data_IF_954047500372
#
_entry.id   IF_954047500372
#
_cell.length_a   1.000
_cell.length_b   1.000
_cell.length_c   1.000
_cell.angle_alpha   90.00
_cell.angle_beta   90.00
_cell.angle_gamma   90.00
#
_symmetry.space_group_name_H-M   'P 1'
#
loop_
_entity.id
_entity.type
_entity.pdbx_description
1 polymer ?
#
# COMPACT_ATOMS: atom_id res chain seq x y z
N UNK A 1 -33.85 -11.93 -5.88
CA UNK A 1 -32.37 -11.11 -5.60
C UNK A 1 -31.76 -10.27 -6.55
N UNK A 2 -31.42 -9.37 -7.12
CA UNK A 2 -30.89 -8.60 -8.45
C UNK A 2 -29.05 -9.25 -8.16
N UNK A 3 -29.16 -9.89 -8.89
CA UNK A 3 -27.31 -10.49 -9.50
C UNK A 3 -26.84 -9.25 -10.44
N UNK A 4 -26.20 -8.35 -9.64
CA UNK A 4 -25.35 -7.40 -11.19
C UNK A 4 -24.54 -8.53 -11.87
N UNK A 5 -25.09 -8.27 -13.17
CA UNK A 5 -24.22 -9.35 -14.36
C UNK A 5 -22.54 -8.11 -14.00
N UNK A 6 -21.36 -8.09 -13.50
CA UNK A 6 -20.03 -7.76 -13.52
C UNK A 6 -19.51 -8.32 -14.97
N UNK A 7 -19.20 -7.52 -15.62
CA UNK A 7 -18.95 -7.46 -17.01
C UNK A 7 -17.32 -8.14 -16.28
N UNK A 8 -16.99 -9.33 -17.36
CA UNK A 8 -15.60 -10.36 -17.26
C UNK A 8 -14.53 -9.11 -17.50
N UNK A 9 -14.01 -9.05 -16.29
CA UNK A 9 -12.94 -8.02 -16.35
C UNK A 9 -11.75 -8.73 -17.54
N UNK A 10 -11.19 -7.54 -18.30
CA UNK A 10 -10.60 -7.72 -19.65
C UNK A 10 -9.15 -8.36 -18.77
N UNK A 11 -8.72 -9.21 -19.35
CA UNK A 11 -7.09 -10.27 -19.23
C UNK A 11 -6.12 -8.85 -19.24
N UNK A 12 -5.82 -8.32 -19.05
CA UNK A 12 -5.01 -7.03 -19.44
C UNK A 12 -5.96 -6.23 -19.04
N UNK A 13 -5.35 -5.40 -17.77
CA UNK A 13 -6.23 -4.11 -17.63
C UNK A 13 -5.14 -2.66 -18.29
N UNK A 14 -5.36 -1.96 -18.93
CA UNK A 14 -4.95 -1.04 -19.27
C UNK A 14 -5.85 0.47 -20.33
N UNK A 15 -5.29 1.32 -20.18
CA UNK A 15 -4.28 2.42 -20.10
C UNK A 15 -4.85 3.53 -19.14
N UNK A 16 -6.28 3.41 -18.54
CA UNK A 16 -7.39 4.57 -18.20
C UNK A 16 -6.65 4.07 -16.40
N UNK A 17 -5.58 3.96 -15.98
CA UNK A 17 -5.71 3.68 -14.98
C UNK A 17 -5.34 4.70 -13.90
N UNK A 18 -5.89 4.80 -12.69
CA UNK A 18 -6.00 5.77 -11.40
C UNK A 18 -4.46 6.34 -11.16
N UNK A 19 -4.41 7.23 -10.88
CA UNK A 19 -2.76 7.57 -10.55
C UNK A 19 -1.96 6.40 -9.54
N UNK A 20 -2.71 6.23 -8.39
CA UNK A 20 -2.69 5.55 -7.42
C UNK A 20 -1.91 4.11 -8.01
N UNK A 21 -1.92 3.27 -8.84
CA UNK A 21 -1.75 2.18 -9.36
C UNK A 21 -0.76 2.25 -10.24
N UNK A 22 -0.88 3.44 -10.85
CA UNK A 22 0.80 3.70 -11.69
C UNK A 22 1.57 4.28 -10.58
N UNK A 23 1.41 4.95 -9.54
CA UNK A 23 2.52 5.55 -8.53
C UNK A 23 2.86 4.17 -7.90
N UNK A 24 2.22 3.22 -7.19
CA UNK A 24 2.89 2.06 -6.83
C UNK A 24 3.21 0.85 -7.72
N UNK A 25 3.21 0.75 -9.16
CA UNK A 25 3.89 0.22 -10.22
C UNK A 25 4.94 0.96 -9.98
N UNK A 26 5.13 2.05 -10.38
CA UNK A 26 6.21 2.45 -10.33
C UNK A 26 7.04 2.17 -9.11
N UNK A 27 6.83 2.28 -8.05
CA UNK A 27 7.39 2.27 -6.77
C UNK A 27 7.89 0.69 -6.22
N UNK A 28 7.14 -0.09 -6.76
CA UNK A 28 7.36 -1.67 -7.30
C UNK A 28 8.84 -1.44 -7.94
N UNK A 29 8.68 -1.30 -9.33
CA UNK A 29 9.55 -1.28 -10.51
C UNK A 29 11.05 -0.91 -9.25
N UNK A 30 11.01 0.61 -9.12
CA UNK A 30 12.24 1.65 -8.88
C UNK A 30 12.63 0.82 -7.53
N UNK A 31 11.76 0.58 -6.26
CA UNK A 31 12.21 0.05 -5.32
C UNK A 31 12.61 -1.92 -5.52
N UNK A 32 12.48 -2.34 -6.30
CA UNK A 32 12.68 -3.82 -6.50
C UNK A 32 11.58 -5.00 -6.06
N UNK A 33 10.43 -4.38 -5.42
CA UNK A 33 9.22 -5.00 -5.79
C UNK A 33 8.85 -6.13 -7.06
N UNK A 34 8.31 -6.94 -6.51
CA UNK A 34 7.27 -8.15 -7.64
C UNK A 34 6.42 -7.05 -8.28
N UNK A 35 5.93 -7.07 -9.05
CA UNK A 35 5.35 -6.40 -9.94
C UNK A 35 4.47 -7.64 -11.14
N UNK A 36 3.30 -8.07 -10.24
CA UNK A 36 2.63 -9.26 -11.00
C UNK A 36 1.72 -8.90 -11.72
N UNK A 37 1.96 -7.58 -12.43
CA UNK A 37 1.76 -7.21 -14.15
C UNK A 37 2.91 -7.15 -15.00
N UNK A 38 3.87 -8.04 -14.95
CA UNK A 38 4.98 -8.49 -15.53
C UNK A 38 5.81 -9.68 -14.92
N UNK A 39 5.93 -9.71 -13.49
CA UNK A 39 6.04 -11.54 -13.03
C UNK A 39 4.99 -12.11 -12.60
N UNK A 40 3.86 -12.50 -12.64
CA UNK A 40 2.81 -12.79 -11.90
C UNK A 40 3.37 -13.72 -10.66
N UNK A 41 2.52 -13.89 -9.50
CA UNK A 41 2.90 -14.61 -8.76
C UNK A 41 1.72 -15.53 -8.40
N UNK A 42 1.23 -16.75 -8.12
CA UNK A 42 0.62 -18.34 -7.83
C UNK A 42 0.33 -17.82 -6.14
N UNK A 43 -0.12 -17.62 -5.75
CA UNK A 43 -0.80 -17.01 -4.43
C UNK A 43 -0.61 -18.67 -3.64
N UNK A 44 -0.92 -19.74 -4.16
CA UNK A 44 -0.71 -21.09 -3.53
C UNK A 44 0.71 -22.14 -3.26
N UNK A 45 1.84 -21.15 -4.63
CA UNK A 45 2.98 -21.22 -4.23
C UNK A 45 3.76 -20.96 -3.33
N UNK A 46 4.66 -21.54 -3.11
CA UNK A 46 5.44 -21.04 -1.17
C UNK A 46 5.83 -19.77 -1.49
N UNK A 47 6.49 -18.77 -2.81
CA UNK A 47 7.04 -18.20 -2.81
C UNK A 47 5.54 -17.07 -2.88
N UNK A 48 4.62 -17.34 -3.15
CA UNK A 48 3.33 -16.39 -3.09
C UNK A 48 2.92 -16.59 -1.70
N UNK A 49 3.02 -17.64 -1.22
CA UNK A 49 2.95 -17.67 0.46
C UNK A 49 3.40 -16.66 1.39
N UNK A 50 4.56 -16.61 1.28
CA UNK A 50 5.60 -16.15 1.84
C UNK A 50 5.08 -14.16 1.33
N UNK A 51 4.97 -13.95 -0.03
CA UNK A 51 4.66 -12.85 -0.33
C UNK A 51 3.48 -12.18 0.22
N UNK A 52 2.62 -12.99 0.34
CA UNK A 52 1.18 -12.42 1.34
C UNK A 52 1.41 -12.73 2.87
N UNK A 53 2.28 -13.16 3.56
CA UNK A 53 2.14 -13.15 4.87
C UNK A 53 3.37 -11.92 4.72
N UNK A 54 4.03 -11.60 3.90
CA UNK A 54 4.93 -9.94 3.95
C UNK A 54 4.00 -8.95 4.06
N UNK A 55 3.09 -9.20 3.09
CA UNK A 55 2.14 -7.78 2.85
C UNK A 55 1.06 -7.49 4.08
N UNK A 56 1.08 -8.94 4.56
CA UNK A 56 -0.26 -9.00 5.48
C UNK A 56 0.26 -8.07 6.96
N UNK A 57 1.64 -8.35 6.85
CA UNK A 57 2.73 -7.65 8.07
C UNK A 57 2.68 -6.26 7.47
N UNK A 58 3.03 -6.23 6.46
CA UNK A 58 3.34 -4.36 6.30
C UNK A 58 1.66 -3.93 6.59
N UNK A 59 0.52 -4.45 6.06
CA UNK A 59 -1.02 -3.85 6.73
C UNK A 59 -1.35 -3.85 7.97
N UNK A 60 -0.69 -4.81 8.72
CA UNK A 60 -0.66 -5.34 9.91
C UNK A 60 0.49 -3.44 10.77
N UNK A 61 1.58 -3.48 9.92
CA UNK A 61 2.28 -2.30 10.72
C UNK A 61 1.58 -1.02 10.71
N UNK A 62 0.82 -0.78 9.36
CA UNK A 62 0.32 0.91 9.12
C UNK A 62 -0.91 0.56 10.08
N UNK A 63 -1.88 -0.85 9.87
CA UNK A 63 -3.36 -0.53 10.77
C UNK A 63 -2.87 -0.09 12.25
N UNK A 64 -1.59 -1.12 13.09
CA UNK A 64 -1.24 -0.68 13.98
C UNK A 64 -1.17 0.69 14.40
N UNK A 65 0.13 1.63 13.35
CA UNK A 65 0.19 2.86 13.56
C UNK A 65 -0.86 3.71 13.23
N UNK A 66 -2.42 3.47 12.34
CA UNK A 66 -3.32 4.16 12.47
C UNK A 66 -4.01 3.87 13.82
N UNK A 67 -3.69 2.76 14.43
CA UNK A 67 -4.15 2.89 16.47
C UNK A 67 -3.58 3.81 16.93
N UNK A 68 -2.32 3.47 17.41
CA UNK A 68 -1.83 4.73 17.31
C UNK A 68 -2.05 5.73 17.69
N UNK A 69 -2.31 6.03 16.28
CA UNK A 69 -2.60 7.54 16.49
C UNK A 69 -3.93 8.63 17.09
N UNK A 70 -4.87 7.27 16.74
CA UNK A 70 -6.74 7.23 16.91
C UNK A 70 -6.71 7.21 18.86
N UNK A 71 -5.82 6.08 19.30
CA UNK A 71 -6.06 5.78 20.49
C UNK A 71 -4.70 6.21 21.62
N UNK A 72 -3.86 5.22 21.57
CA UNK A 72 -2.43 5.71 21.80
C UNK A 72 -1.05 4.37 21.61
N UNK A 73 0.18 4.69 22.24
CA UNK A 73 1.24 3.96 22.09
C UNK A 73 1.09 2.65 22.40
N UNK A 74 0.47 2.38 23.48
CA UNK A 74 0.36 1.40 24.02
C UNK A 74 -0.92 0.18 23.23
N UNK A 75 -2.17 0.62 23.03
CA UNK A 75 -3.06 0.12 21.47
C UNK A 75 -2.16 -0.39 20.14
N UNK A 76 -1.10 0.72 20.06
CA UNK A 76 -0.08 0.68 18.77
C UNK A 76 0.55 -0.84 18.78
N UNK A 77 1.05 -1.12 19.93
CA UNK A 77 2.04 -1.93 20.35
C UNK A 77 1.24 -3.06 21.06
N UNK A 78 0.00 -3.53 21.28
CA UNK A 78 -0.70 -4.61 21.28
C UNK A 78 -1.14 -5.10 19.70
N UNK A 79 -1.58 -3.99 18.95
CA UNK A 79 -1.94 -4.51 17.34
C UNK A 79 -1.12 -5.45 16.72
N UNK A 80 0.08 -4.47 16.99
CA UNK A 80 1.28 -5.18 16.24
C UNK A 80 1.76 -6.62 17.26
N UNK A 81 1.91 -6.41 18.00
CA UNK A 81 1.56 -7.84 18.90
C UNK A 81 0.86 -8.70 18.18
N UNK A 82 -0.53 -8.79 18.44
CA UNK A 82 -1.32 -9.62 18.19
C UNK A 82 -1.24 -10.06 16.25
N UNK A 83 -0.78 -9.02 15.58
CA UNK A 83 -0.28 -9.28 14.43
C UNK A 83 0.46 -10.51 14.25
N UNK A 84 1.88 -10.07 14.71
CA UNK A 84 3.22 -10.99 15.10
C UNK A 84 2.53 -12.56 15.78
N UNK A 85 2.09 -12.33 16.72
CA UNK A 85 1.04 -13.95 17.28
C UNK A 85 0.48 -14.43 16.03
N UNK A 86 -0.38 -13.92 15.62
CA UNK A 86 -0.72 -14.76 14.24
C UNK A 86 0.26 -15.49 13.37
N UNK A 87 1.34 -14.67 13.00
CA UNK A 87 1.90 -14.65 11.59
C UNK A 87 2.50 -16.43 12.26
N UNK A 88 3.10 -16.13 13.14
CA UNK A 88 3.85 -17.06 14.14
C UNK A 88 3.75 -18.08 14.59
N UNK A 89 2.47 -18.05 14.39
CA UNK A 89 1.60 -19.88 15.04
C UNK A 89 1.38 -20.48 13.47
N UNK A 90 1.71 -19.86 12.36
CA UNK A 90 1.57 -20.84 11.34
C UNK A 90 2.91 -21.25 10.60
N UNK A 91 2.98 -22.30 9.70
CA UNK A 91 3.70 -22.73 8.66
C UNK A 91 3.38 -22.12 7.48
N UNK A 92 4.31 -21.19 6.71
CA UNK A 92 4.13 -20.76 5.53
C UNK A 92 3.67 -21.88 4.96
N UNK A 93 4.16 -22.49 4.68
CA UNK A 93 4.09 -23.66 3.55
C UNK A 93 2.90 -24.93 3.66
N UNK A 94 2.33 -24.78 5.31
CA UNK A 94 0.69 -25.35 5.45
C UNK A 94 -0.11 -24.34 5.15
N UNK A 95 -0.01 -23.05 4.95
CA UNK A 95 -1.40 -22.15 4.77
C UNK A 95 -1.77 -22.60 3.35
N UNK A 96 -3.21 -22.58 4.14
CA UNK A 96 -4.49 -22.78 2.59
C UNK A 96 -5.23 -21.41 2.17
N UNK A 97 -4.76 -20.87 1.03
CA UNK A 97 -5.02 -19.78 0.62
C UNK A 97 -6.28 -19.70 0.09
N UNK A 98 -7.39 -18.86 0.55
CA UNK A 98 -8.32 -18.89 -0.20
C UNK A 98 -8.48 -17.49 -1.23
N UNK A 99 -7.88 -17.61 -2.37
CA UNK A 99 -7.50 -16.28 -3.14
C UNK A 99 -8.28 -15.71 -3.20
N UNK A 100 -9.96 -16.25 -3.20
CA UNK A 100 -11.56 -14.98 -3.69
C UNK A 100 -11.42 -14.51 -2.45
N UNK A 101 -11.35 -15.16 -1.41
CA UNK A 101 -11.67 -14.17 0.21
C UNK A 101 -10.33 -13.33 0.36
N UNK A 102 -8.98 -13.58 -0.41
CA UNK A 102 -8.25 -12.51 -0.03
C UNK A 102 -8.42 -11.31 -0.81
N UNK A 103 -9.47 -11.63 -2.50
CA UNK A 103 -8.79 -10.08 -3.36
C UNK A 103 -10.65 -9.67 -2.53
N UNK A 104 -11.42 -10.18 -1.84
CA UNK A 104 -12.44 -9.49 -1.11
C UNK A 104 -12.11 -8.78 -0.31
N UNK A 105 -11.51 -9.14 0.79
CA UNK A 105 -11.08 -8.76 1.62
C UNK A 105 -9.90 -7.29 1.71
N UNK A 106 -9.05 -7.58 0.65
CA UNK A 106 -8.38 -6.32 -0.10
C UNK A 106 -9.44 -5.57 -0.34
N UNK A 107 -10.31 -6.06 -1.42
CA UNK A 107 -11.18 -4.76 -1.39
C UNK A 107 -11.63 -3.76 -0.72
N UNK A 108 -12.20 -4.62 0.03
CA UNK A 108 -13.25 -4.40 1.73
C UNK A 108 -12.26 -3.04 2.23
N UNK A 109 -11.08 -3.56 2.84
CA UNK A 109 -10.23 -3.01 3.38
C UNK A 109 -10.26 -1.18 2.39
N UNK A 110 -9.92 -1.56 1.27
CA UNK A 110 -9.67 -0.48 0.57
C UNK A 110 -10.77 0.89 0.31
N UNK A 111 -12.18 -0.31 0.71
CA UNK A 111 -13.13 0.96 0.52
C UNK A 111 -13.38 1.46 1.46
N UNK A 112 -13.05 0.38 2.69
CA UNK A 112 -13.38 1.05 4.30
C UNK A 112 -12.47 2.86 4.44
N UNK A 113 -11.17 1.90 3.75
CA UNK A 113 -10.05 2.97 4.14
C UNK A 113 -10.39 4.37 3.09
N UNK A 114 -10.69 4.24 2.13
CA UNK A 114 -11.12 5.40 1.48
C UNK A 114 -12.60 5.95 2.07
N UNK A 115 -13.21 5.26 2.08
CA UNK A 115 -14.07 5.80 3.13
C UNK A 115 -14.02 6.80 4.19
N UNK A 116 -12.84 6.58 5.01
CA UNK A 116 -12.29 7.07 6.37
C UNK A 116 -12.14 8.92 5.23
N UNK A 117 -11.41 9.30 4.82
CA UNK A 117 -10.76 10.21 3.79
C UNK A 117 -11.69 10.87 3.67
N UNK A 118 -13.37 10.37 3.15
CA UNK A 118 -14.34 10.74 2.71
C UNK A 118 -15.18 11.26 3.51
N UNK A 119 -15.07 10.51 4.88
CA UNK A 119 -15.83 11.16 6.41
C UNK A 119 -15.07 12.55 6.73
N UNK A 120 -14.08 12.69 6.34
CA UNK A 120 -13.32 14.22 6.90
C UNK A 120 -13.17 14.67 6.20
N UNK A 121 -13.54 14.70 4.96
CA UNK A 121 -13.55 15.62 3.85
C UNK A 121 -11.91 15.71 3.44
N UNK A 122 -10.77 14.78 3.68
CA UNK A 122 -9.82 14.39 3.44
C UNK A 122 -9.76 14.40 1.93
N UNK A 123 -8.84 15.17 0.80
CA UNK A 123 -9.06 14.70 -0.81
C UNK A 123 -7.85 13.70 -0.74
N UNK A 124 -8.09 12.08 -1.09
CA UNK A 124 -7.68 10.60 -1.11
C UNK A 124 -6.80 11.22 -1.98
N UNK A 125 -6.69 11.45 -3.23
CA UNK A 125 -6.03 11.71 -4.67
C UNK A 125 -4.49 12.34 -4.01
N UNK A 126 -4.75 13.60 -3.47
CA UNK A 126 -3.57 14.40 -2.47
C UNK A 126 -2.79 14.18 -2.15
N UNK A 127 -3.34 12.87 -0.52
CA UNK A 127 -3.00 12.28 0.19
C UNK A 127 -2.26 11.57 -0.26
N UNK A 128 -2.62 10.48 -1.48
CA UNK A 128 -1.56 9.49 -2.44
C UNK A 128 -0.70 10.36 -2.88
N UNK A 129 -0.84 11.55 -3.31
CA UNK A 129 0.48 12.01 -4.20
C UNK A 129 1.46 12.60 -2.97
N UNK A 130 0.90 12.97 -2.06
CA UNK A 130 2.10 13.25 -1.05
C UNK A 130 2.81 12.03 -0.34
N UNK A 131 2.02 10.95 -0.17
CA UNK A 131 2.85 9.72 0.18
C UNK A 131 3.67 8.96 -0.89
N UNK A 132 3.38 9.13 -1.69
CA UNK A 132 4.31 8.33 -3.09
C UNK A 132 4.95 9.73 -3.57
N UNK A 133 5.40 10.66 -2.93
CA UNK A 133 6.46 11.51 -3.32
C UNK A 133 7.83 10.84 -2.38
N UNK A 134 6.72 11.40 -0.78
CA UNK A 134 7.66 10.78 -0.16
C UNK A 134 8.62 9.39 -0.24
N UNK A 135 7.69 8.75 -0.39
CA UNK A 135 7.81 7.53 -0.82
C UNK A 135 9.51 6.87 -1.90
N UNK A 136 9.32 7.90 -2.50
CA UNK A 136 10.00 7.84 -3.67
C UNK A 136 11.06 8.87 -3.27
N UNK A 137 11.06 9.41 -2.55
CA UNK A 137 12.51 10.66 -2.07
C UNK A 137 12.95 9.51 -1.11
N UNK A 138 12.84 8.21 -0.50
CA UNK A 138 13.39 7.52 0.09
C UNK A 138 14.93 6.74 -0.70
N UNK A 139 14.82 6.82 -2.03
CA UNK A 139 16.28 6.68 -2.50
C UNK A 139 17.75 7.02 -1.95
N UNK A 140 18.49 6.78 -2.30
CA UNK A 140 19.86 7.16 -2.32
C UNK A 140 19.98 8.04 -2.97
N UNK A 141 21.69 9.03 -2.80
CA UNK A 141 21.74 9.88 -3.16
C UNK A 141 22.13 9.93 -4.81
N UNK A 142 22.77 8.42 -5.17
CA UNK A 142 23.02 7.60 -6.62
C UNK A 142 21.79 7.23 -6.92
N UNK A 143 20.27 7.55 -6.48
CA UNK A 143 19.09 7.15 -7.30
C UNK A 143 19.06 5.72 -6.99
N UNK A 144 19.50 5.37 -6.26
CA UNK A 144 18.82 3.68 -5.88
C UNK A 144 18.74 3.52 -4.41
N UNK A 145 17.38 2.28 -4.11
CA UNK A 145 16.98 1.47 -2.76
C UNK A 145 18.21 1.67 -1.95
N UNK A 146 18.27 1.78 -0.59
CA UNK A 146 19.13 1.29 0.12
C UNK A 146 17.84 0.20 1.16
N UNK A 147 18.61 -0.82 0.97
CA UNK A 147 17.97 -1.46 1.79
C UNK A 147 18.42 -1.98 3.25
N UNK A 148 17.65 -2.25 4.34
CA UNK A 148 18.04 -2.94 5.37
C UNK A 148 18.69 -5.08 5.13
N UNK A 149 19.24 -5.69 6.07
CA UNK A 149 19.49 -7.08 5.61
C UNK A 149 17.93 -7.81 5.29
N UNK A 150 17.25 -7.33 6.55
CA UNK A 150 15.55 -7.88 6.11
C UNK A 150 14.81 -7.62 5.24
N UNK A 151 15.39 -6.65 3.96
CA UNK A 151 15.04 -6.51 2.85
C UNK A 151 13.97 -5.09 2.67
N UNK A 152 13.68 -4.24 4.36
CA UNK A 152 13.00 -3.08 4.59
C UNK A 152 13.72 -2.09 3.57
N UNK A 153 13.32 -1.04 2.96
CA UNK A 153 13.75 0.02 2.30
C UNK A 153 14.29 1.14 3.60
N UNK A 154 15.08 1.75 3.58
CA UNK A 154 15.99 2.55 4.57
C UNK A 154 15.38 3.80 3.67
N UNK A 155 15.54 4.61 4.51
CA UNK A 155 15.70 6.33 4.03
C UNK A 155 16.62 6.82 3.56
N UNK A 156 17.24 7.02 2.67
CA UNK A 156 18.13 7.83 2.39
C UNK A 156 18.51 9.19 2.77
N UNK A 157 19.71 9.89 2.46
CA UNK A 157 19.79 11.11 3.00
C UNK A 157 19.13 12.25 2.41
N UNK A 158 18.07 11.46 1.61
CA UNK A 158 17.36 13.11 1.27
C UNK A 158 15.64 13.15 0.74
N UNK A 159 15.79 11.82 1.73
CA UNK A 159 14.41 11.54 2.48
C UNK A 159 13.73 12.95 3.03
N UNK A 160 12.56 12.94 2.47
CA UNK A 160 11.06 13.97 3.08
C UNK A 160 10.01 13.66 3.20
N UNK A 161 9.81 13.90 4.66
CA UNK A 161 8.19 13.35 5.17
C UNK A 161 7.33 13.63 4.37
N UNK A 162 6.07 13.30 4.59
CA UNK A 162 4.99 13.45 3.92
C UNK A 162 4.22 14.50 3.86
N UNK A 163 3.79 15.74 3.25
CA UNK A 163 3.34 17.40 4.13
C UNK A 163 2.00 17.14 4.00
N UNK A 164 1.53 16.45 5.22
CA UNK A 164 0.27 16.13 5.07
C UNK A 164 -0.94 17.01 5.75
N UNK A 165 0.26 18.07 6.51
CA UNK A 165 -0.87 19.08 7.74
C UNK A 165 -1.67 19.91 6.61
N UNK A 166 -1.06 20.62 5.31
CA UNK A 166 -1.88 21.83 4.76
C UNK A 166 -3.26 20.77 4.27
N UNK A 167 -3.88 19.55 3.78
CA UNK A 167 -4.78 18.67 3.51
C UNK A 167 -6.15 19.10 4.46
N UNK A 168 -5.55 19.18 6.21
CA UNK A 168 -6.32 19.81 7.41
C UNK A 168 -6.95 20.97 7.08
N UNK A 169 -6.40 22.06 6.56
CA UNK A 169 -6.75 23.26 5.96
C UNK A 169 -7.37 23.46 4.30
N UNK A 170 -7.65 22.61 3.84
CA UNK A 170 -7.91 22.69 2.42
C UNK A 170 -7.08 22.58 1.39
N UNK A 171 -6.03 23.14 1.82
CA UNK A 171 -4.65 23.89 0.96
C UNK A 171 -4.07 22.28 0.27
N UNK A 172 -3.36 23.30 -0.93
CA UNK A 172 -2.91 22.18 -2.10
C UNK A 172 -1.04 22.39 -2.03
N UNK A 173 -0.15 21.61 -1.52
CA UNK A 173 0.69 21.67 -1.91
C UNK A 173 1.31 21.54 -3.25
N UNK A 174 2.82 22.05 -3.11
CA UNK A 174 3.62 22.10 -4.53
C UNK A 174 3.41 20.15 -5.37
N UNK A 175 3.52 19.53 -4.64
CA UNK A 175 3.07 17.92 -4.73
C UNK A 175 2.10 17.79 -5.46
N UNK A 176 0.73 18.22 -5.19
CA UNK A 176 -0.61 18.19 -5.81
C UNK A 176 -0.70 18.72 -7.02
N UNK A 177 0.21 19.87 -7.63
CA UNK A 177 -0.37 20.74 -8.76
C UNK A 177 0.67 20.37 -9.39
N UNK A 178 2.29 19.68 -9.47
CA UNK A 178 2.99 19.36 -10.74
C UNK A 178 2.40 17.79 -11.46
N UNK A 179 1.49 17.22 -10.82
CA UNK A 179 1.49 15.85 -11.23
C UNK A 179 -0.26 15.75 -12.42
N UNK A 180 -0.46 17.34 -12.37
CA UNK A 180 -1.97 17.01 -13.56
C UNK A 180 -1.53 17.26 -14.84
N UNK A 181 -0.18 17.80 -15.11
CA UNK A 181 0.20 17.99 -16.78
C UNK A 181 0.44 16.74 -17.55
N UNK A 182 0.38 15.68 -17.18
CA UNK A 182 0.52 13.97 -17.78
C UNK A 182 -0.58 13.54 -18.94
N UNK A 183 -2.06 14.19 -19.07
CA UNK A 183 -3.11 14.65 -19.99
C UNK A 183 -2.67 15.03 -21.21
N UNK A 184 -1.66 14.76 -21.41
CA UNK A 184 -1.91 14.97 -23.43
C UNK A 184 -1.38 14.20 -24.30
#
# INVERSE_FOLDING_TARGET
MYKPSIPALPKKIRPDEEFESRALRQFHDVFGHRNGFTDPLDMDSLEGKKELVRRFNFLGEEFSELGGAIFDEVDRQFLMAAINFVISRHRIEDLKVDKVEVIDALGDIRYIDSGMFVCFGIPLEYAAREIHASNMSKLGADGKPIYREDGKILKGENYIPPNLAPLLEGEVTENMEGWVTDDE
#
